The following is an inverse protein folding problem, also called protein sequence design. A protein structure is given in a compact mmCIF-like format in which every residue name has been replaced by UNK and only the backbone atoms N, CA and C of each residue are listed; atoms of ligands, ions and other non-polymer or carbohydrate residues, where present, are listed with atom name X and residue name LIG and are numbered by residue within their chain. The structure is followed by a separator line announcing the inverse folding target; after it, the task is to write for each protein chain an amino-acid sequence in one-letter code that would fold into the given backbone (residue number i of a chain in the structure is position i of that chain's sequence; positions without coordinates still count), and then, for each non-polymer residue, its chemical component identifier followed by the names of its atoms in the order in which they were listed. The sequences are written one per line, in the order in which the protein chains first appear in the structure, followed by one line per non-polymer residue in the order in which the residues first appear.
data_IF_900113307274
#
_entry.id   IF_900113307274
#
_cell.length_a   1.000
_cell.length_b   1.000
_cell.length_c   1.000
_cell.angle_alpha   90.00
_cell.angle_beta   90.00
_cell.angle_gamma   90.00
#
_symmetry.space_group_name_H-M   'P 1'
#
loop_
_entity.id
_entity.type
_entity.pdbx_description
1 polymer ?
#
# COMPACT_ATOMS: atom_id res chain seq x y z
N UNK A 1 33.40 -16.16 -18.14
CA UNK A 1 32.64 -16.31 -18.15
C UNK A 1 32.20 -15.14 -19.76
N UNK A 2 31.63 -15.96 -20.84
CA UNK A 2 31.56 -14.63 -22.08
C UNK A 2 30.82 -13.39 -21.49
N UNK A 3 30.73 -12.51 -22.42
CA UNK A 3 30.06 -11.80 -22.81
C UNK A 3 28.11 -12.10 -22.74
N UNK A 4 27.93 -13.15 -23.76
CA UNK A 4 27.13 -13.56 -23.70
C UNK A 4 26.05 -14.58 -22.12
N UNK A 5 27.17 -15.29 -21.70
CA UNK A 5 26.44 -14.94 -20.54
C UNK A 5 26.00 -14.27 -19.68
N UNK A 6 26.72 -13.10 -19.30
CA UNK A 6 26.30 -12.23 -18.73
C UNK A 6 25.49 -11.57 -18.98
N UNK A 7 24.86 -11.57 -20.49
CA UNK A 7 23.84 -11.14 -20.98
C UNK A 7 22.53 -11.62 -20.66
N UNK A 8 22.45 -13.02 -20.98
CA UNK A 8 21.71 -13.90 -20.77
C UNK A 8 20.81 -13.99 -19.60
N UNK A 9 22.27 -13.84 -18.27
CA UNK A 9 21.71 -13.96 -16.53
C UNK A 9 20.91 -12.36 -17.12
N UNK A 10 21.26 -11.59 -17.15
CA UNK A 10 20.77 -10.39 -16.67
C UNK A 10 19.28 -10.14 -17.18
N UNK A 11 19.15 -10.83 -18.95
CA UNK A 11 18.08 -11.07 -19.63
C UNK A 11 16.97 -11.93 -18.72
N UNK A 12 17.57 -12.75 -18.23
CA UNK A 12 16.72 -13.83 -17.14
C UNK A 12 16.62 -13.42 -15.89
N UNK A 13 17.38 -12.27 -15.27
CA UNK A 13 16.82 -11.20 -13.73
C UNK A 13 15.60 -10.50 -13.94
N UNK A 14 15.56 -9.75 -15.54
CA UNK A 14 14.25 -8.93 -16.15
C UNK A 14 13.12 -9.32 -16.06
N UNK A 15 13.39 -10.50 -16.79
CA UNK A 15 12.06 -11.53 -16.95
C UNK A 15 11.08 -11.76 -15.27
N UNK A 16 12.67 -12.02 -14.36
CA UNK A 16 11.93 -12.79 -13.11
C UNK A 16 11.30 -11.05 -12.39
N UNK A 17 12.08 -10.57 -12.79
CA UNK A 17 11.62 -8.60 -12.18
C UNK A 17 9.93 -8.42 -12.93
N UNK A 18 9.68 -8.69 -14.06
CA UNK A 18 8.64 -9.16 -14.57
C UNK A 18 7.14 -9.68 -14.04
N UNK A 19 7.47 -11.06 -13.79
CA UNK A 19 6.63 -11.68 -13.05
C UNK A 19 6.85 -11.50 -11.96
N UNK A 20 7.20 -10.83 -11.51
CA UNK A 20 7.32 -10.66 -9.92
C UNK A 20 6.71 -9.32 -9.79
N UNK A 21 6.64 -8.37 -10.39
CA UNK A 21 5.53 -7.10 -10.37
C UNK A 21 4.56 -7.71 -11.16
N UNK A 22 3.86 -8.47 -11.64
CA UNK A 22 2.76 -8.99 -12.68
C UNK A 22 1.81 -9.80 -11.52
N UNK A 23 2.68 -10.78 -10.61
CA UNK A 23 2.06 -11.15 -9.53
C UNK A 23 1.15 -10.15 -8.96
N UNK A 24 2.20 -9.27 -8.82
CA UNK A 24 1.64 -8.27 -6.77
C UNK A 24 0.60 -7.60 -7.39
N UNK A 25 0.80 -6.91 -8.57
CA UNK A 25 -0.26 -5.98 -9.46
C UNK A 25 -1.54 -6.61 -9.18
N UNK A 26 -1.68 -8.03 -9.74
CA UNK A 26 -2.97 -9.10 -9.79
C UNK A 26 -3.03 -9.24 -8.34
N UNK A 27 -2.54 -9.67 -7.31
CA UNK A 27 -2.97 -9.60 -5.69
C UNK A 27 -3.36 -8.16 -5.66
N UNK A 28 -2.45 -7.03 -5.31
CA UNK A 28 -3.11 -6.08 -4.96
C UNK A 28 -4.95 -5.59 -5.83
N UNK A 29 -4.74 -5.78 -7.16
CA UNK A 29 -6.45 -5.58 -7.94
C UNK A 29 -7.15 -6.17 -7.23
N UNK A 30 -6.88 -7.56 -6.92
CA UNK A 30 -8.00 -8.61 -6.27
C UNK A 30 -8.27 -8.14 -4.83
N UNK A 31 -7.69 -7.46 -3.88
CA UNK A 31 -7.80 -7.25 -2.68
C UNK A 31 -8.70 -5.83 -2.64
N UNK A 32 -8.52 -4.82 -3.49
CA UNK A 32 -9.18 -3.65 -3.76
C UNK A 32 -10.50 -3.75 -4.58
N UNK A 33 -10.63 -5.35 -4.90
CA UNK A 33 -11.98 -5.15 -5.86
C UNK A 33 -13.02 -5.93 -4.46
N UNK A 34 -12.44 -6.28 -3.73
CA UNK A 34 -12.85 -7.00 -2.18
C UNK A 34 -13.35 -5.76 -1.67
N UNK A 35 -12.08 -4.42 -1.26
CA UNK A 35 -12.61 -3.37 -0.60
C UNK A 35 -13.93 -2.76 -1.41
N UNK A 36 -14.12 -2.61 -2.50
CA UNK A 36 -15.24 -2.05 -3.31
C UNK A 36 -16.33 -2.86 -3.65
N UNK A 37 -16.53 -3.89 -2.70
CA UNK A 37 -17.59 -4.62 -2.50
C UNK A 37 -19.01 -3.86 -1.34
N UNK A 38 -19.52 -2.98 -1.82
CA UNK A 38 -20.39 -1.99 -0.52
C UNK A 38 -21.22 -2.71 0.36
N UNK A 39 -21.49 -4.07 -0.13
CA UNK A 39 -23.10 -4.68 0.71
C UNK A 39 -22.69 -5.36 1.72
N UNK A 40 -21.53 -6.00 1.95
CA UNK A 40 -20.85 -7.67 2.29
C UNK A 40 -20.01 -7.87 3.00
N UNK A 41 -19.24 -6.85 3.46
CA UNK A 41 -18.19 -7.17 4.23
C UNK A 41 -18.45 -6.18 5.74
N UNK A 42 -17.71 -7.27 6.79
CA UNK A 42 -18.13 -7.16 7.92
C UNK A 42 -17.01 -6.02 7.98
N UNK A 43 -17.01 -4.69 9.38
CA UNK A 43 -15.66 -3.77 9.62
C UNK A 43 -14.68 -5.26 10.07
N UNK A 44 -14.58 -5.77 10.35
CA UNK A 44 -13.58 -7.05 10.53
C UNK A 44 -12.76 -7.86 9.39
N UNK A 45 -13.55 -7.85 8.71
CA UNK A 45 -12.90 -8.79 7.10
C UNK A 45 -12.62 -7.38 6.29
N UNK A 46 -13.19 -6.32 6.45
CA UNK A 46 -12.49 -4.64 5.83
C UNK A 46 -10.99 -4.91 6.31
N UNK A 47 -10.98 -4.62 7.86
CA UNK A 47 -9.64 -4.67 8.19
C UNK A 47 -8.91 -5.56 8.15
N UNK A 48 -9.07 -6.99 7.98
CA UNK A 48 -8.35 -8.11 7.68
C UNK A 48 -7.88 -7.82 6.00
N UNK A 49 -8.77 -7.20 5.28
CA UNK A 49 -8.62 -7.17 3.75
C UNK A 49 -7.86 -6.03 3.44
N UNK A 50 -7.64 -5.39 4.41
CA UNK A 50 -6.99 -4.01 4.34
C UNK A 50 -5.18 -3.95 4.44
N UNK A 51 -5.24 -4.87 5.87
CA UNK A 51 -4.15 -5.53 6.49
C UNK A 51 -3.25 -6.16 5.14
N UNK A 52 -3.88 -7.03 4.68
CA UNK A 52 -2.93 -8.04 3.35
C UNK A 52 -2.71 -7.36 2.55
N UNK A 53 -3.88 -6.25 1.86
CA UNK A 53 -3.51 -5.08 1.48
C UNK A 53 -1.99 -4.68 1.52
N UNK A 54 -2.05 -3.79 2.16
CA UNK A 54 -1.04 -3.13 2.71
C UNK A 54 0.57 -3.88 2.65
N UNK A 55 0.63 -5.02 3.15
CA UNK A 55 1.06 -5.79 2.98
C UNK A 55 1.83 -6.10 1.55
N UNK A 56 1.22 -6.60 1.21
CA UNK A 56 1.81 -6.83 -0.44
C UNK A 56 2.12 -5.11 -0.82
N UNK A 57 1.89 -3.87 -0.60
CA UNK A 57 2.51 -2.80 -1.11
C UNK A 57 3.72 -2.59 -0.30
N UNK A 58 4.19 -3.01 0.54
CA UNK A 58 5.42 -3.05 1.63
C UNK A 58 6.25 -3.62 1.06
N UNK A 59 6.05 -5.20 0.77
CA UNK A 59 6.63 -5.58 -0.12
C UNK A 59 7.34 -5.27 -1.44
N UNK A 60 6.40 -4.74 -2.34
CA UNK A 60 6.29 -3.70 -3.35
C UNK A 60 7.79 -2.85 -3.43
N UNK A 61 6.99 -2.11 -2.42
CA UNK A 61 7.91 -1.25 -1.88
C UNK A 61 9.83 -1.35 -1.30
N UNK A 62 9.76 -2.75 -1.31
CA UNK A 62 11.31 -2.95 -0.31
C UNK A 62 12.09 -3.38 -2.02
N UNK A 63 11.45 -4.48 -2.22
CA UNK A 63 11.77 -4.87 -4.11
C UNK A 63 12.32 -3.60 -5.23
N UNK A 64 11.34 -2.95 -4.97
CA UNK A 64 11.74 -1.38 -6.40
C UNK A 64 12.65 -0.72 -5.64
N UNK A 65 12.41 -0.14 -4.49
CA UNK A 65 13.45 1.50 -3.99
C UNK A 65 14.75 0.89 -3.11
N UNK A 66 14.91 -0.73 -2.61
CA UNK A 66 15.93 -0.71 -1.56
C UNK A 66 16.05 -0.15 -0.57
N UNK A 67 14.73 0.83 -0.20
CA UNK A 67 14.55 1.41 1.24
C UNK A 67 14.52 0.96 2.52
N UNK A 68 14.49 0.06 3.03
CA UNK A 68 13.66 -0.36 3.83
C UNK A 68 13.33 0.35 5.13
N UNK A 69 14.08 1.99 5.13
CA UNK A 69 13.69 2.81 6.31
C UNK A 69 12.00 3.00 6.08
N UNK A 70 11.76 3.29 4.65
CA UNK A 70 10.33 3.57 4.58
C UNK A 70 8.67 2.73 4.55
N UNK A 71 9.49 1.51 4.14
CA UNK A 71 8.67 0.65 4.24
C UNK A 71 8.63 0.21 5.78
N UNK A 72 9.47 0.07 6.38
CA UNK A 72 9.62 -0.30 8.08
C UNK A 72 8.79 0.65 8.66
N UNK A 73 8.14 2.11 8.59
CA UNK A 73 7.32 2.88 8.90
C UNK A 73 6.17 3.02 8.66
N UNK A 74 6.02 2.16 7.67
CA UNK A 74 4.47 2.43 7.03
C UNK A 74 3.94 1.38 7.54
N UNK A 75 4.76 0.09 7.97
CA UNK A 75 4.22 -1.12 8.50
C UNK A 75 4.08 -0.79 9.72
N UNK A 76 4.74 0.13 10.32
CA UNK A 76 4.11 0.31 12.27
C UNK A 76 3.08 1.08 12.15
N UNK A 77 3.07 1.96 11.73
CA UNK A 77 2.00 2.92 11.58
C UNK A 77 0.44 1.98 11.23
N UNK A 78 0.45 1.39 10.06
CA UNK A 78 -0.49 0.19 9.40
C UNK A 78 -0.74 -0.61 11.29
N UNK A 79 0.09 -1.13 11.16
CA UNK A 79 0.05 -2.09 12.84
C UNK A 79 -0.75 -0.91 13.95
N UNK A 80 -0.52 -0.40 13.92
CA UNK A 80 -0.91 0.53 15.39
C UNK A 80 -2.13 1.18 15.03
N UNK A 81 -2.66 1.76 13.50
CA UNK A 81 -4.14 2.05 13.47
C UNK A 81 -4.95 1.20 13.29
N UNK A 82 -4.49 0.27 12.52
CA UNK A 82 -5.50 -1.23 12.61
C UNK A 82 -6.06 -1.60 13.90
N UNK A 83 -4.96 -1.98 15.02
CA UNK A 83 -5.02 -2.33 16.43
C UNK A 83 -6.37 -1.16 17.04
N UNK A 84 -6.16 0.15 16.89
CA UNK A 84 -7.09 1.02 17.42
C UNK A 84 -8.52 0.77 16.66
N UNK A 85 -8.60 0.68 15.07
CA UNK A 85 -10.03 0.32 14.93
C UNK A 85 -10.92 -1.13 14.96
N UNK A 86 -9.72 -2.12 15.25
CA UNK A 86 -10.55 -3.20 16.41
C UNK A 86 -10.73 -3.35 17.48
N UNK A 87 -10.17 -2.62 18.36
CA UNK A 87 -10.26 -2.36 19.56
C UNK A 87 -11.80 -1.40 19.63
N UNK A 88 -12.02 -0.33 18.58
CA UNK A 88 -13.57 0.08 18.67
C UNK A 88 -14.66 -0.86 18.62
N UNK A 89 -14.36 -1.73 17.36
CA UNK A 89 -15.53 -2.49 16.45
C UNK A 89 -16.08 -3.66 17.70
N UNK A 90 -14.65 -4.60 18.67
CA UNK A 90 -15.03 -5.67 19.61
C UNK A 90 -16.21 -5.05 20.64
N UNK A 91 -16.10 -3.80 20.63
CA UNK A 91 -16.88 -2.91 22.05
C UNK A 91 -17.79 -2.58 21.65
N UNK A 92 -18.79 -2.98 20.33
CA UNK A 92 -20.08 -2.06 19.67
C UNK A 92 -20.97 -3.07 18.86
N UNK A 93 -20.81 -4.26 18.31
CA UNK A 93 -21.44 -5.48 18.28
C UNK A 93 -21.00 -7.22 17.97
N UNK A 94 -21.80 -7.92 18.72
CA UNK A 94 -21.64 -9.22 18.37
C UNK A 94 -22.15 -9.98 17.03
N UNK A 95 -23.17 -9.20 16.75
CA UNK A 95 -23.44 -10.20 15.43
C UNK A 95 -23.64 -9.29 14.14
N UNK A 96 -22.66 -10.03 13.93
CA UNK A 96 -22.44 -9.39 11.51
C UNK A 96 -21.90 -10.46 11.51
N UNK A 97 -21.35 -11.60 11.52
CA UNK A 97 -20.78 -12.60 10.96
C UNK A 97 -21.82 -13.35 9.74
N UNK A 98 -22.70 -12.76 9.41
CA UNK A 98 -23.51 -13.17 7.93
C UNK A 98 -22.97 -12.51 6.96
N UNK A 99 -21.94 -13.03 5.75
CA UNK A 99 -21.92 -12.05 4.57
C UNK A 99 -21.99 -13.04 3.47
N UNK A 100 -23.30 -12.32 2.72
CA UNK A 100 -24.17 -13.55 1.52
C UNK A 100 -23.18 -12.87 0.87
N UNK A 101 -21.48 -13.61 0.12
CA UNK A 101 -20.57 -13.19 -1.23
C UNK A 101 -22.05 -13.77 -2.25
N UNK A 102 -22.18 -13.09 -2.66
CA UNK A 102 -23.01 -13.16 -3.73
C UNK A 102 -22.24 -13.65 -5.25
N UNK A 103 -23.10 -14.41 -5.89
CA UNK A 103 -22.87 -14.66 -7.20
C UNK A 103 -22.12 -14.12 -8.05
N UNK A 104 -22.94 -12.73 -8.08
CA UNK A 104 -22.51 -11.72 -8.74
C UNK A 104 -21.49 -10.66 -8.40
N UNK A 105 -20.71 -10.86 -7.21
CA UNK A 105 -19.61 -10.27 -6.70
C UNK A 105 -18.12 -11.38 -7.00
N UNK A 106 -18.08 -12.62 -7.54
CA UNK A 106 -17.50 -13.30 -7.93
C UNK A 106 -17.11 -12.97 -9.32
N UNK A 107 -18.58 -12.85 -10.11
CA UNK A 107 -18.55 -12.56 -11.22
C UNK A 107 -17.46 -11.30 -12.00
N UNK A 108 -17.61 -10.40 -11.11
CA UNK A 108 -17.40 -8.74 -10.81
C UNK A 108 -16.01 -9.04 -10.60
N UNK A 109 -15.15 -9.96 -9.58
CA UNK A 109 -13.57 -10.09 -9.86
C UNK A 109 -13.12 -10.81 -10.44
N UNK A 110 -14.08 -11.69 -11.47
CA UNK A 110 -13.49 -12.63 -11.97
C UNK A 110 -13.20 -11.79 -13.67
N UNK A 111 -13.90 -11.04 -14.27
CA UNK A 111 -13.84 -9.98 -14.99
C UNK A 111 -12.51 -9.08 -14.73
N UNK A 112 -12.97 -8.37 -13.40
CA UNK A 112 -11.40 -7.51 -13.17
C UNK A 112 -10.24 -8.52 -13.72
N UNK A 113 -10.31 -9.39 -13.55
CA UNK A 113 -8.61 -10.22 -13.15
C UNK A 113 -8.59 -10.29 -14.60
N UNK A 114 -9.34 -10.82 -15.48
CA UNK A 114 -9.76 -10.80 -17.20
C UNK A 114 -8.46 -9.91 -17.80
N UNK A 115 -9.34 -8.41 -17.54
CA UNK A 115 -8.98 -7.53 -17.98
C UNK A 115 -7.53 -7.05 -18.18
N UNK A 116 -6.90 -7.13 -16.60
CA UNK A 116 -5.63 -7.06 -16.10
C UNK A 116 -5.02 -7.91 -16.87
N UNK A 117 -4.99 -9.00 -16.85
CA UNK A 117 -4.06 -10.03 -17.65
C UNK A 117 -4.26 -9.69 -19.39
N UNK A 118 -5.11 -9.39 -20.11
CA UNK A 118 -5.57 -8.58 -21.37
C UNK A 118 -4.54 -7.46 -21.37
N UNK A 119 -4.78 -6.75 -20.61
CA UNK A 119 -4.11 -5.10 -20.38
C UNK A 119 -2.44 -5.77 -20.93
N UNK A 120 -1.92 -6.90 -19.40
CA UNK A 120 -0.78 -6.58 -19.36
C UNK A 120 -0.07 -7.60 -20.86
N UNK A 121 -0.58 -8.11 -21.67
CA UNK A 121 -0.57 -8.71 -22.75
C UNK A 121 -0.28 -7.74 -23.66
N UNK A 122 -0.60 -7.01 -23.88
CA UNK A 122 -0.80 -5.39 -24.74
C UNK A 122 0.56 -4.56 -24.27
N UNK A 123 0.97 -4.66 -22.86
CA UNK A 123 2.16 -3.71 -22.64
C UNK A 123 3.43 -4.11 -22.77
N UNK A 124 3.46 -5.52 -22.79
CA UNK A 124 4.48 -6.36 -23.16
C UNK A 124 4.98 -6.48 -24.53
N UNK A 125 4.25 -6.36 -24.71
CA UNK A 125 4.48 -6.18 -26.53
C UNK A 125 5.04 -4.83 -26.79
N UNK A 126 4.82 -3.96 -26.10
CA UNK A 126 5.28 -2.46 -26.31
C UNK A 126 6.80 -2.00 -25.75
N UNK A 127 6.83 -2.45 -24.80
CA UNK A 127 8.06 -2.39 -23.57
C UNK A 127 9.33 -3.47 -23.99
N UNK A 128 9.46 -4.15 -25.01
CA UNK A 128 10.68 -4.49 -25.56
C UNK A 128 11.72 -3.79 -26.81
N UNK A 129 10.52 -2.77 -26.53
CA UNK A 129 10.97 -1.37 -27.60
C UNK A 129 11.89 -0.64 -26.49
N UNK A 130 11.87 -0.55 -25.29
CA UNK A 130 12.23 0.60 -24.48
C UNK A 130 13.12 -0.06 -23.69
N UNK A 131 13.51 -1.04 -23.78
CA UNK A 131 14.33 -1.68 -22.55
C UNK A 131 15.97 -1.64 -22.75
N UNK A 132 16.17 -0.93 -24.14
CA UNK A 132 17.46 -0.70 -24.53
C UNK A 132 18.14 0.54 -23.74
N UNK A 133 17.54 1.67 -23.20
CA UNK A 133 17.62 2.94 -22.79
C UNK A 133 17.55 3.16 -21.86
N UNK A 134 16.92 2.11 -20.67
CA UNK A 134 16.98 2.07 -19.36
C UNK A 134 18.80 1.63 -18.34
N UNK A 135 19.46 0.88 -19.19
CA UNK A 135 20.66 0.22 -18.85
C UNK A 135 21.66 1.08 -18.68
N UNK A 136 21.88 2.60 -19.26
CA UNK A 136 22.72 3.90 -18.66
C UNK A 136 22.19 4.53 -17.55
N UNK A 137 21.07 4.19 -17.29
CA UNK A 137 20.44 4.93 -16.00
C UNK A 137 20.58 4.50 -14.70
N UNK A 138 20.78 3.30 -14.64
CA UNK A 138 20.33 2.71 -13.56
C UNK A 138 22.29 2.41 -12.29
N UNK A 139 23.18 2.51 -13.31
CA UNK A 139 24.30 2.22 -13.12
C UNK A 139 24.67 3.59 -12.23
N UNK A 140 24.10 4.96 -12.28
CA UNK A 140 24.52 6.38 -12.01
C UNK A 140 23.73 6.41 -10.62
N UNK A 141 21.98 5.82 -11.01
CA UNK A 141 20.69 6.28 -10.11
C UNK A 141 21.61 5.51 -8.34
N UNK A 142 21.88 4.08 -8.61
CA UNK A 142 22.04 3.40 -7.35
C UNK A 142 23.05 3.68 -5.99
N UNK A 143 23.63 4.52 -6.52
CA UNK A 143 24.78 5.22 -5.83
C UNK A 143 24.45 6.52 -5.30
N UNK A 144 23.82 7.60 -6.16
CA UNK A 144 23.35 8.78 -5.72
C UNK A 144 21.84 8.65 -4.47
N UNK A 145 21.58 7.53 -4.31
CA UNK A 145 19.92 7.78 -3.64
C UNK A 145 20.27 7.50 -2.33
N UNK A 146 21.41 6.90 -1.77
CA UNK A 146 21.58 6.46 -0.06
C UNK A 146 22.10 8.12 0.19
N UNK A 147 23.05 8.97 -0.10
CA UNK A 147 23.17 10.52 -0.02
C UNK A 147 22.35 10.82 -0.33
N UNK A 148 21.24 11.35 -1.42
CA UNK A 148 20.31 12.09 -1.64
C UNK A 148 19.35 12.11 -0.68
N UNK A 149 18.85 10.07 -0.11
CA UNK A 149 18.07 10.57 0.55
C UNK A 149 18.25 11.41 2.41
N UNK A 150 19.32 11.33 2.25
CA UNK A 150 19.64 12.12 4.09
C UNK A 150 20.03 13.29 3.77
N UNK A 151 20.10 14.13 2.76
CA UNK A 151 20.28 15.48 2.19
C UNK A 151 18.93 16.23 1.87
N UNK A 152 18.14 15.37 1.40
CA UNK A 152 16.58 15.32 0.84
C UNK A 152 16.42 16.00 2.23
N UNK A 153 16.24 15.01 3.01
CA UNK A 153 15.54 15.19 4.84
C UNK A 153 15.49 16.18 5.15
N UNK A 154 16.73 16.87 5.27
CA UNK A 154 17.46 17.91 5.93
C UNK A 154 17.72 19.41 5.37
N UNK A 155 16.95 19.17 3.55
CA UNK A 155 16.88 20.48 3.04
C UNK A 155 15.76 21.76 3.85
N UNK A 156 15.38 22.90 3.13
CA UNK A 156 15.32 23.81 4.15
C UNK A 156 13.97 23.77 3.72
N UNK A 157 13.49 23.17 2.21
CA UNK A 157 11.48 22.71 2.19
C UNK A 157 11.18 21.89 3.16
N UNK A 158 12.32 20.60 3.03
CA UNK A 158 11.91 19.38 4.03
C UNK A 158 11.36 20.08 5.72
N UNK A 159 12.62 20.81 6.11
CA UNK A 159 12.32 20.98 7.42
C UNK A 159 10.66 21.85 7.40
N UNK A 160 10.67 22.83 6.66
CA UNK A 160 9.36 23.33 6.83
C UNK A 160 7.90 22.57 7.23
N UNK A 161 8.28 21.74 5.71
CA UNK A 161 7.31 20.86 6.04
C UNK A 161 6.98 19.74 6.98
N UNK A 162 8.45 19.52 8.02
CA UNK A 162 8.40 18.94 9.32
C UNK A 162 7.88 19.65 10.31
N UNK A 163 8.59 20.98 10.45
CA UNK A 163 7.36 22.06 11.69
C UNK A 163 5.81 22.05 11.39
N UNK A 164 5.23 21.85 10.04
CA UNK A 164 4.25 21.95 9.69
C UNK A 164 3.24 20.56 10.49
N UNK A 165 3.83 19.58 9.98
CA UNK A 165 3.59 18.06 10.45
C UNK A 165 3.50 18.25 11.87
N UNK A 166 4.01 18.77 12.61
CA UNK A 166 4.55 19.22 14.03
C UNK A 166 3.01 19.92 14.98
N UNK A 167 3.17 20.63 14.19
CA UNK A 167 2.09 21.82 14.49
C UNK A 167 0.73 21.10 14.79
N UNK A 168 0.79 20.34 13.19
CA UNK A 168 -0.90 19.17 12.87
C UNK A 168 -0.81 18.24 14.09
N UNK A 169 0.09 17.65 13.88
CA UNK A 169 -0.07 16.74 15.06
C UNK A 169 -0.95 16.77 16.30
N UNK A 170 -0.04 17.66 16.92
CA UNK A 170 -0.07 19.00 17.86
C UNK A 170 -1.70 19.35 18.42
N UNK A 171 -1.89 20.14 17.14
CA UNK A 171 -3.48 20.45 17.26
C UNK A 171 -4.59 19.60 17.21
N UNK A 172 -4.48 18.28 16.63
CA UNK A 172 -5.04 17.03 16.11
C UNK A 172 -5.42 16.31 17.85
N UNK A 173 -4.02 16.63 18.57
CA UNK A 173 -4.61 16.39 19.73
C UNK A 173 -5.21 16.95 20.57
N UNK A 174 -4.90 18.24 20.59
CA UNK A 174 -5.87 18.82 21.08
C UNK A 174 -7.38 19.28 20.66
N UNK A 175 -7.75 18.79 19.25
CA UNK A 175 -9.30 18.23 19.06
C UNK A 175 -9.43 17.45 19.57
N UNK A 176 -8.81 16.16 19.62
CA UNK A 176 -9.11 15.07 20.09
C UNK A 176 -9.84 14.67 21.57
N UNK A 177 -8.90 15.84 22.55
CA UNK A 177 -9.15 15.56 23.87
C UNK A 177 -10.30 17.00 24.46
N UNK A 178 -10.91 17.80 23.47
CA UNK A 178 -11.83 18.74 22.85
C UNK A 178 -13.24 17.57 22.75
N UNK A 179 -12.86 16.95 21.90
CA UNK A 179 -13.74 16.01 21.72
C UNK A 179 -14.46 15.17 22.76
N UNK A 180 -13.55 14.55 23.42
CA UNK A 180 -13.75 13.66 24.68
C UNK A 180 -14.44 14.34 25.23
N UNK A 181 -13.85 15.61 25.99
CA UNK A 181 -14.88 15.97 26.78
C UNK A 181 -15.95 16.63 26.63
N UNK A 182 -16.25 17.15 25.58
CA UNK A 182 -17.68 16.93 25.01
C UNK A 182 -18.69 15.57 25.24
N UNK A 183 -17.90 14.50 24.70
CA UNK A 183 -18.92 13.52 25.06
C UNK A 183 -19.15 12.70 26.50
N UNK A 184 -18.34 13.68 27.53
CA UNK A 184 -18.30 13.22 28.97
C UNK A 184 -19.10 13.93 29.37
N UNK A 185 -19.47 15.29 29.21
CA UNK A 185 -21.50 16.00 29.40
C UNK A 185 -22.08 15.08 29.88
N UNK A 186 -22.51 14.64 31.12
CA UNK A 186 -23.96 13.81 30.71
C UNK A 186 -24.72 13.83 30.23
N UNK A 187 -25.32 12.98 29.44
CA UNK A 187 -26.62 12.78 28.44
C UNK A 187 -27.32 12.70 29.20
N UNK A 188 -27.79 13.59 30.69
CA UNK A 188 -28.69 13.60 31.74
C UNK A 188 -29.48 14.77 31.46
N UNK A 189 -30.24 15.17 30.21
CA UNK A 189 -31.70 15.74 30.75
C UNK A 189 -32.52 16.35 29.37
N UNK A 190 -32.66 15.31 28.91
CA UNK A 190 -34.04 15.00 27.95
C UNK A 190 -35.17 13.94 29.17
N UNK A 191 -35.54 14.29 29.53
CA UNK A 191 -36.82 13.39 30.24
C UNK A 191 -37.71 14.34 29.48
#
# INVERSE_FOLDING_TARGET
MSLISKINIFMMTIFEIKIITLILTLITLILFSFLMMPKSLNLLIINIILLMYNFTIILFMNFWINMFWFSYITFLVMIGGLMVILMYFSSTNSNLFKTPLSLKNFSMIFFLSLSTMLLFKFMDMNMNLTSMNFIHLNQQMTINFLNFNKLMMYSPLNLKMSFFLMIYLLISLILIIKMIMKFQKPSRSLI
#
